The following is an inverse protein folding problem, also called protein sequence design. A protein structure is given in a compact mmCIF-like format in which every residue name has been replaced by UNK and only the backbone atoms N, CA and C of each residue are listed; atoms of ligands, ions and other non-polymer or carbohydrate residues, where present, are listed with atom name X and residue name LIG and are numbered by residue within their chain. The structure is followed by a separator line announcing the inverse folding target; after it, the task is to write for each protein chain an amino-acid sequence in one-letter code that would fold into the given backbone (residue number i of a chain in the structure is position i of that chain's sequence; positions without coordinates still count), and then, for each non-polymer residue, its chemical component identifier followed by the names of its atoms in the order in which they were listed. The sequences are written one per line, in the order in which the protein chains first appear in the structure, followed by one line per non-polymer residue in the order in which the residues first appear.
data_IF_053042644696
#
_entry.id   IF_053042644696
#
_cell.length_a   1.000
_cell.length_b   1.000
_cell.length_c   1.000
_cell.angle_alpha   90.00
_cell.angle_beta   90.00
_cell.angle_gamma   90.00
#
_symmetry.space_group_name_H-M   'P 1'
#
loop_
_entity.id
_entity.type
_entity.pdbx_description
1 polymer ?
#
# COMPACT_ATOMS: atom_id res chain seq x y z
N UNK A 1 15.55 1.40 -4.14
CA UNK A 1 14.19 1.68 -4.06
C UNK A 1 14.37 1.51 -5.86
N UNK A 2 14.37 2.98 -6.25
CA UNK A 2 14.16 2.77 -7.83
C UNK A 2 13.78 1.37 -8.47
N UNK A 3 14.93 0.61 -8.91
CA UNK A 3 15.19 -0.37 -9.23
C UNK A 3 13.83 -1.55 -8.73
N UNK A 4 13.07 -1.57 -7.44
CA UNK A 4 12.22 -2.56 -7.07
C UNK A 4 10.87 -1.76 -7.17
N UNK A 5 10.82 -0.77 -7.53
CA UNK A 5 9.56 0.07 -8.42
C UNK A 5 9.57 -0.31 -9.97
N UNK A 6 10.67 -0.03 -10.44
CA UNK A 6 10.83 -0.38 -12.02
C UNK A 6 10.71 -2.73 -12.04
N UNK A 7 11.40 -2.89 -11.36
CA UNK A 7 10.82 -3.94 -11.34
C UNK A 7 9.58 -4.49 -10.88
N UNK A 8 8.12 -3.76 -10.56
CA UNK A 8 7.06 -4.01 -10.29
C UNK A 8 6.87 -4.78 -8.37
N UNK A 9 8.46 -4.92 -7.87
CA UNK A 9 8.17 -5.33 -6.70
C UNK A 9 7.83 -4.37 -5.65
N UNK A 10 7.79 -3.22 -6.15
CA UNK A 10 6.93 -2.30 -5.21
C UNK A 10 6.44 -1.14 -5.59
N UNK A 11 5.24 -0.38 -5.45
CA UNK A 11 4.63 0.53 -5.58
C UNK A 11 4.65 1.88 -5.18
N UNK A 12 4.01 2.82 -5.54
CA UNK A 12 3.54 4.20 -4.84
C UNK A 12 2.63 4.73 -4.46
N UNK A 13 2.43 4.88 -3.27
CA UNK A 13 0.72 4.83 -2.45
C UNK A 13 1.16 6.27 -2.19
N UNK A 14 -0.13 7.26 -2.63
CA UNK A 14 -0.71 8.24 -2.45
C UNK A 14 -2.32 8.50 -1.58
N UNK A 15 -2.16 7.69 -0.97
CA UNK A 15 -3.41 7.92 0.25
C UNK A 15 -2.48 8.33 1.23
N UNK A 16 -3.58 9.41 1.65
CA UNK A 16 -3.48 10.38 2.97
C UNK A 16 -3.24 10.04 4.33
N UNK A 17 -2.63 10.16 5.20
CA UNK A 17 -2.38 9.41 6.22
C UNK A 17 -4.10 9.61 7.21
N UNK A 18 -5.09 10.61 7.10
CA UNK A 18 -6.37 10.96 7.43
C UNK A 18 -7.14 9.28 6.95
N UNK A 19 -6.96 9.23 5.58
CA UNK A 19 -7.54 7.72 5.05
C UNK A 19 -7.18 6.69 5.62
N UNK A 20 -5.94 6.55 6.10
CA UNK A 20 -5.39 5.42 6.44
C UNK A 20 -5.51 5.19 8.21
N UNK A 21 -5.85 6.18 8.47
CA UNK A 21 -6.34 6.05 10.34
C UNK A 21 -7.69 5.65 10.25
N UNK A 22 -8.62 6.67 9.53
CA UNK A 22 -10.07 6.08 9.26
C UNK A 22 -10.31 4.51 8.51
N UNK A 23 -9.18 3.79 7.68
CA UNK A 23 -10.01 2.63 7.77
C UNK A 23 -9.01 1.41 8.70
N UNK A 24 -8.02 2.28 9.60
CA UNK A 24 -7.16 1.32 10.90
C UNK A 24 -8.80 1.27 11.82
N UNK A 25 -9.35 2.46 12.13
CA UNK A 25 -10.30 2.61 12.87
C UNK A 25 -11.69 1.61 12.59
N UNK A 26 -12.03 1.47 10.69
CA UNK A 26 -13.29 0.87 10.65
C UNK A 26 -12.77 -0.83 10.63
N UNK A 27 -11.29 -1.21 10.29
CA UNK A 27 -10.88 -2.43 10.21
C UNK A 27 -10.93 -2.79 11.98
N UNK A 28 -10.17 -2.04 12.66
CA UNK A 28 -10.31 -2.17 14.77
C UNK A 28 -11.83 -2.54 14.85
N UNK A 29 -12.49 -1.56 14.77
CA UNK A 29 -14.30 -1.90 14.50
C UNK A 29 -15.29 -3.37 14.53
N UNK A 30 -14.82 -3.44 13.42
CA UNK A 30 -14.85 -4.85 12.44
C UNK A 30 -14.25 -6.20 13.17
N UNK A 31 -13.31 -6.41 13.74
CA UNK A 31 -12.57 -7.04 14.71
C UNK A 31 -11.74 -7.74 13.41
N UNK A 32 -11.34 -7.41 12.78
CA UNK A 32 -10.18 -7.27 11.25
C UNK A 32 -9.08 -7.05 12.15
N UNK A 33 -8.10 -8.20 11.35
CA UNK A 33 -6.79 -7.25 11.24
C UNK A 33 -6.51 -6.50 10.96
N UNK A 34 -5.92 -5.53 11.09
CA UNK A 34 -5.25 -3.98 10.85
C UNK A 34 -4.38 -4.11 9.38
N UNK A 35 -4.69 -4.02 8.16
CA UNK A 35 -3.96 -4.03 7.03
C UNK A 35 -4.46 -2.94 6.12
N UNK A 36 -3.37 -2.70 5.27
CA UNK A 36 -3.55 -1.75 4.15
C UNK A 36 -4.40 -2.49 2.57
N UNK A 37 -5.16 -2.27 2.62
CA UNK A 37 -6.52 -2.41 1.76
C UNK A 37 -5.89 -2.42 0.49
N UNK A 38 -4.51 -2.48 0.03
CA UNK A 38 -4.10 -2.40 -1.17
C UNK A 38 -4.47 -1.03 -2.20
N UNK A 39 -5.49 -0.08 -1.98
CA UNK A 39 -5.86 0.86 -2.61
C UNK A 39 -4.97 1.31 -4.02
N UNK A 40 -4.08 1.84 -3.75
CA UNK A 40 -2.63 2.20 -4.70
C UNK A 40 -1.91 0.95 -5.16
N UNK A 41 -1.77 -0.60 -4.75
CA UNK A 41 -1.56 -1.10 -5.30
C UNK A 41 -1.03 -1.33 -6.81
N UNK A 42 -2.22 -1.34 -7.56
CA UNK A 42 -2.20 -1.90 -9.26
C UNK A 42 -2.63 -0.43 -9.59
N UNK A 43 -2.02 1.19 -9.01
CA UNK A 43 -2.06 2.54 -9.64
C UNK A 43 -1.11 2.57 -10.16
N UNK A 44 -1.08 2.35 -11.69
CA UNK A 44 0.13 3.00 -12.81
C UNK A 44 0.22 4.87 -12.89
N UNK A 45 -0.51 5.27 -12.88
CA UNK A 45 -0.55 6.74 -12.90
C UNK A 45 -0.46 7.21 -11.43
N UNK A 46 0.33 7.68 -11.19
CA UNK A 46 0.45 8.45 -9.83
C UNK A 46 0.09 10.07 -10.49
N UNK A 47 -0.83 10.69 -10.06
CA UNK A 47 -0.21 11.96 -10.04
C UNK A 47 1.29 13.13 -10.19
N UNK A 48 1.83 13.34 -11.08
CA UNK A 48 2.99 13.92 -11.30
C UNK A 48 3.25 15.04 -10.35
N UNK A 49 3.80 14.70 -9.31
CA UNK A 49 4.08 16.09 -8.27
C UNK A 49 3.30 16.07 -6.91
N UNK A 50 2.81 14.76 -6.50
CA UNK A 50 1.97 14.57 -5.21
C UNK A 50 2.95 13.85 -4.22
N UNK A 51 2.73 14.14 -2.74
CA UNK A 51 3.64 13.63 -1.97
C UNK A 51 3.32 11.90 -1.81
N UNK A 52 4.33 10.79 -2.35
CA UNK A 52 4.01 9.35 -2.15
C UNK A 52 4.92 8.56 -0.77
N UNK A 53 4.67 7.58 -0.61
CA UNK A 53 5.09 7.00 -0.29
C UNK A 53 5.34 5.53 -0.22
N UNK A 54 6.41 4.50 -0.55
CA UNK A 54 6.80 3.58 -1.64
C UNK A 54 6.50 1.92 -0.63
N UNK A 55 5.49 1.45 -0.93
CA UNK A 55 5.07 0.22 -0.15
C UNK A 55 5.75 -0.62 -1.06
N UNK A 56 5.81 -1.72 -0.30
CA UNK A 56 6.26 -3.33 -0.98
C UNK A 56 5.12 -4.11 -1.60
N UNK A 57 5.11 -4.45 -2.65
CA UNK A 57 4.23 -5.12 -3.48
C UNK A 57 4.64 -7.11 -2.92
N UNK A 58 4.13 -6.90 -1.65
CA UNK A 58 4.47 -8.09 -1.37
C UNK A 58 3.34 -9.54 -1.71
N UNK A 59 4.05 -10.85 -2.21
CA UNK A 59 3.07 -11.85 -3.23
C UNK A 59 1.13 -11.55 -2.08
N UNK A 60 0.53 -11.73 -2.88
CA UNK A 60 -0.88 -12.27 -2.19
C UNK A 60 -0.95 -13.68 -2.00
N UNK A 61 0.17 -14.31 -2.55
CA UNK A 61 -0.26 -15.91 -2.67
C UNK A 61 1.33 -16.19 -2.53
N UNK A 62 1.68 -17.27 -1.70
CA UNK A 62 2.90 -17.60 -1.34
C UNK A 62 3.48 -17.44 0.36
N UNK A 63 4.38 -17.95 1.22
CA UNK A 63 4.89 -17.62 2.31
C UNK A 63 6.46 -16.87 2.07
N UNK A 64 6.12 -16.10 3.01
CA UNK A 64 6.83 -15.31 2.79
C UNK A 64 7.46 -15.75 4.54
N UNK A 65 8.79 -15.89 4.21
CA UNK A 65 9.83 -16.59 5.39
C UNK A 65 10.36 -14.49 5.88
N UNK A 66 10.63 -14.64 6.81
CA UNK A 66 10.60 -13.43 7.72
C UNK A 66 11.90 -13.60 7.93
#
# INVERSE_FOLDING_TARGET
IREWLEAGKAYRCYCSKERLDALREQQMSDGNRVRYDGRCRDLTDGEHGVAFVVRFKNPLDGQVVV
#
